data_IF_675957266975
#
_entry.id   IF_675957266975
#
_cell.length_a   1.000
_cell.length_b   1.000
_cell.length_c   1.000
_cell.angle_alpha   90.00
_cell.angle_beta   90.00
_cell.angle_gamma   90.00
#
_symmetry.space_group_name_H-M   'P 1'
#
loop_
_entity.id
_entity.type
_entity.pdbx_description
1 polymer ?
#
# COMPACT_ATOMS: atom_id res chain seq x y z
N UNK A 1 -11.94 -7.20 2.48
CA UNK A 1 -10.88 -7.98 2.07
C UNK A 1 -10.54 -7.95 1.25
N UNK A 2 -9.00 -7.72 -0.18
CA UNK A 2 -8.94 -7.53 -1.22
C UNK A 2 -9.45 -8.44 -2.27
N UNK A 3 -10.35 -8.74 -3.32
CA UNK A 3 -10.49 -10.02 -4.26
C UNK A 3 -9.40 -9.98 -4.98
N UNK A 4 -8.47 -9.27 -4.90
CA UNK A 4 -7.62 -9.48 -5.67
C UNK A 4 -6.79 -10.96 -6.20
N UNK A 5 -6.64 -11.44 -7.23
CA UNK A 5 -6.40 -12.29 -7.68
C UNK A 5 -4.98 -12.91 -7.55
N UNK A 6 -3.96 -11.82 -7.55
CA UNK A 6 -2.57 -12.21 -7.50
C UNK A 6 -2.29 -12.74 -6.07
N UNK A 7 -1.44 -13.71 -6.12
CA UNK A 7 -0.37 -14.54 -5.05
C UNK A 7 -0.19 -13.68 -3.81
N UNK A 8 -0.74 -14.07 -3.05
CA UNK A 8 -0.53 -13.05 -1.54
C UNK A 8 0.81 -13.17 -0.82
N UNK A 9 1.68 -14.27 -1.28
CA UNK A 9 2.47 -14.42 -1.34
C UNK A 9 4.06 -13.86 -2.05
N UNK A 10 3.74 -13.41 -2.81
CA UNK A 10 4.47 -12.24 -3.77
C UNK A 10 3.76 -11.17 -4.08
N UNK A 11 2.78 -10.77 -2.68
CA UNK A 11 2.30 -9.32 -2.81
C UNK A 11 2.37 -9.00 -1.95
N UNK A 12 2.88 -7.30 -1.37
CA UNK A 12 3.01 -6.55 -0.50
C UNK A 12 2.37 -5.49 -0.74
N UNK A 13 1.92 -4.89 0.85
CA UNK A 13 0.44 -3.80 0.85
C UNK A 13 0.87 -2.87 1.65
N UNK A 14 1.60 -1.75 0.97
CA UNK A 14 1.87 -0.40 2.20
C UNK A 14 1.00 0.35 2.46
N UNK A 15 0.24 0.23 3.48
CA UNK A 15 -0.46 1.43 4.14
C UNK A 15 0.08 2.79 4.63
N UNK A 16 0.11 4.20 3.98
CA UNK A 16 0.78 5.08 4.40
C UNK A 16 -0.51 6.32 5.17
N UNK A 17 -0.44 5.94 6.86
CA UNK A 17 -1.33 6.89 7.24
C UNK A 17 -0.65 7.98 7.62
N UNK A 18 -0.67 8.68 7.30
CA UNK A 18 -0.29 10.01 7.33
C UNK A 18 -0.65 11.32 7.90
N UNK A 19 -0.86 11.23 8.99
CA UNK A 19 -1.29 11.78 10.38
C UNK A 19 -3.22 11.79 10.25
N UNK A 20 -3.56 10.61 9.83
CA UNK A 20 -5.11 10.88 10.29
C UNK A 20 -5.31 10.91 11.79
N UNK A 21 -6.78 11.83 11.73
CA UNK A 21 -6.91 12.56 12.95
C UNK A 21 -8.06 11.17 13.68
N UNK A 22 -8.41 10.62 12.70
CA UNK A 22 -10.01 9.28 12.86
C UNK A 22 -9.64 8.21 13.48
N UNK A 23 -9.96 6.84 13.17
CA UNK A 23 -9.73 5.61 13.41
C UNK A 23 -9.09 4.88 12.14
N UNK A 24 -8.71 6.10 11.01
CA UNK A 24 -7.77 5.53 9.94
C UNK A 24 -6.86 3.97 10.15
N UNK A 25 -6.01 5.09 10.99
CA UNK A 25 -4.57 4.44 11.48
C UNK A 25 -5.20 3.15 12.23
N UNK A 26 -6.14 3.35 13.15
CA UNK A 26 -6.27 2.13 13.86
C UNK A 26 -7.00 0.92 13.00
N UNK A 27 -8.03 1.46 11.97
CA UNK A 27 -8.80 0.35 11.49
C UNK A 27 -7.16 -0.42 10.53
N UNK A 28 -6.53 0.62 10.00
CA UNK A 28 -5.26 -0.25 8.86
C UNK A 28 -4.46 -1.33 9.71
N UNK A 29 -3.91 -0.55 11.16
CA UNK A 29 -2.90 -2.03 12.15
C UNK A 29 -3.75 -2.79 12.59
N UNK A 30 -5.37 -2.93 12.82
CA UNK A 30 -5.77 -4.19 12.44
C UNK A 30 -6.00 -5.33 11.45
N UNK A 31 -5.86 -4.26 10.17
CA UNK A 31 -5.56 -5.35 8.90
C UNK A 31 -4.26 -5.61 8.91
N UNK A 32 -3.23 -4.90 8.98
CA UNK A 32 -1.46 -5.50 9.61
C UNK A 32 -1.63 -6.60 10.44
N UNK A 33 -2.44 -6.56 11.39
CA UNK A 33 -1.99 -7.95 12.87
C UNK A 33 -3.14 -8.95 11.78
N UNK A 34 -3.95 -8.84 10.83
CA UNK A 34 -4.71 -9.72 10.50
C UNK A 34 -4.35 -11.01 9.05
N UNK A 35 -3.60 -10.30 8.72
CA UNK A 35 -2.91 -10.31 7.45
C UNK A 35 -1.71 -9.69 7.04
N UNK A 36 -0.61 -10.86 6.79
CA UNK A 36 1.33 -10.61 6.85
C UNK A 36 1.73 -9.99 5.74
N UNK A 37 0.71 -9.99 4.65
CA UNK A 37 1.64 -9.03 3.53
C UNK A 37 1.14 -7.67 3.60
N UNK A 38 0.41 -7.13 4.37
CA UNK A 38 -0.03 -5.84 5.14
C UNK A 38 0.58 -4.93 5.80
N UNK A 39 1.31 -4.19 5.52
CA UNK A 39 2.12 -3.11 6.81
C UNK A 39 1.58 -1.65 6.66
N UNK A 40 1.58 -1.17 7.31
CA UNK A 40 1.31 0.35 7.82
C UNK A 40 2.18 1.33 8.50
N UNK A 41 2.29 2.32 7.55
CA UNK A 41 3.31 3.22 8.57
C UNK A 41 2.50 4.67 8.82
N UNK A 42 2.97 4.39 10.11
CA UNK A 42 2.52 5.72 10.13
C UNK A 42 3.35 6.86 10.40
N UNK A 43 2.72 8.32 9.54
CA UNK A 43 3.80 9.38 9.89
C UNK A 43 3.55 10.72 11.14
N UNK A 44 4.00 11.62 11.58
CA UNK A 44 3.71 12.07 12.57
C UNK A 44 3.23 13.52 11.87
N UNK A 45 2.57 14.29 12.41
CA UNK A 45 1.97 15.50 11.78
C UNK A 45 3.22 16.52 11.57
N UNK A 46 4.08 16.22 12.09
CA UNK A 46 5.73 16.94 11.70
C UNK A 46 6.22 16.56 10.28
N UNK A 47 6.05 15.09 9.77
CA UNK A 47 5.97 14.73 8.64
C UNK A 47 5.15 14.52 7.59
N UNK A 48 3.94 14.69 7.85
CA UNK A 48 2.22 15.24 7.40
C UNK A 48 2.45 16.60 6.55
N UNK A 49 1.28 16.85 5.71
CA UNK A 49 1.13 17.58 5.22
C UNK A 49 2.42 18.58 3.97
N UNK A 50 3.36 17.67 3.64
CA UNK A 50 4.22 17.71 2.77
C UNK A 50 4.19 17.37 1.74
N UNK A 51 2.84 17.27 0.82
CA UNK A 51 2.39 16.56 -0.21
C UNK A 51 2.02 15.28 -0.43
N UNK A 52 1.64 14.25 -1.32
CA UNK A 52 1.13 13.39 -1.69
C UNK A 52 2.59 12.62 -2.03
N UNK A 53 3.84 13.06 -2.61
CA UNK A 53 4.83 12.75 -2.84
C UNK A 53 6.00 12.23 -1.56
N UNK A 54 5.58 13.18 -0.95
CA UNK A 54 6.63 13.03 0.51
C UNK A 54 6.25 11.84 1.64
N UNK A 55 4.71 11.36 1.61
CA UNK A 55 4.12 9.99 1.90
C UNK A 55 4.60 8.95 0.80
N UNK A 56 4.64 8.86 0.11
CA UNK A 56 5.03 7.85 -0.88
C UNK A 56 6.43 7.47 -0.62
N UNK A 57 7.33 8.42 -0.82
CA UNK A 57 9.16 8.64 -0.31
C UNK A 57 8.90 7.74 0.94
N UNK A 58 8.39 8.15 1.68
CA UNK A 58 8.33 7.37 2.99
C UNK A 58 7.86 5.86 2.75
N UNK A 59 6.76 5.49 2.20
CA UNK A 59 6.40 4.44 1.69
C UNK A 59 7.39 3.51 1.11
N UNK A 60 8.23 4.22 0.25
CA UNK A 60 9.07 3.39 -1.02
C UNK A 60 10.47 3.06 -0.13
N UNK A 61 10.47 3.31 1.19
CA UNK A 61 11.42 2.75 1.37
C UNK A 61 11.54 1.08 2.37
N UNK A 62 10.28 1.00 2.57
CA UNK A 62 10.14 -0.32 2.67
C UNK A 62 9.08 -1.38 1.72
N UNK A 63 9.39 -0.99 0.54
CA UNK A 63 8.63 -1.40 -0.36
C UNK A 63 9.97 -2.41 -0.82
N UNK A 64 9.65 -4.12 -1.13
CA UNK A 64 10.56 -4.85 -1.45
C UNK A 64 10.76 -5.87 -2.34
N UNK A 65 9.41 -5.12 -3.31
CA UNK A 65 8.98 -5.52 -4.91
C UNK A 65 9.18 -4.96 -5.84
N UNK A 66 9.91 -5.81 -6.81
CA UNK A 66 10.47 -5.23 -8.18
C UNK A 66 9.78 -4.10 -8.66
N UNK A 67 8.50 -4.04 -8.90
CA UNK A 67 7.14 -3.37 -9.78
C UNK A 67 7.03 -2.52 -7.87
N UNK A 68 6.13 -1.20 -8.05
CA UNK A 68 6.04 -0.71 -7.56
C UNK A 68 4.48 -0.04 -7.89
N UNK A 69 3.58 -0.78 -7.56
CA UNK A 69 2.14 -0.02 -7.74
C UNK A 69 1.59 1.27 -6.53
N UNK A 70 0.78 2.24 -7.03
CA UNK A 70 0.51 3.41 -6.10
C UNK A 70 -1.28 3.57 -6.81
N UNK A 71 -1.87 3.42 -5.69
CA UNK A 71 -3.29 3.37 -5.67
C UNK A 71 -3.30 4.60 -4.83
N UNK A 72 -4.78 5.12 -5.00
CA UNK A 72 -5.38 5.87 -3.93
C UNK A 72 -5.76 5.42 -2.99
N UNK A 73 -6.65 5.96 -1.61
CA UNK A 73 -7.28 5.24 -0.51
C UNK A 73 -8.88 5.67 -0.95
N UNK A 74 -9.43 5.75 -2.10
CA UNK A 74 -10.38 6.36 -2.25
C UNK A 74 -10.81 4.98 -3.58
N UNK A 75 -10.16 4.44 -4.16
CA UNK A 75 -9.79 3.79 -5.60
C UNK A 75 -10.18 2.26 -4.66
N UNK A 76 -11.11 1.61 -5.70
CA UNK A 76 -11.63 -0.17 -5.34
C UNK A 76 -10.41 -0.53 -6.78
N UNK A 77 -9.63 -1.56 -6.96
CA UNK A 77 -9.33 -2.06 -8.13
C UNK A 77 -10.28 -3.04 -8.19
N UNK A 78 -10.45 -3.52 -9.70
CA UNK A 78 -10.58 -4.44 -10.40
C UNK A 78 -9.10 -6.03 -9.81
N UNK A 79 -10.17 -7.18 -9.56
CA UNK A 79 -9.51 -8.58 -9.15
C UNK A 79 -8.17 -8.32 -9.68
N UNK A 80 -8.07 -8.32 -10.98
CA UNK A 80 -7.01 -9.05 -12.01
C UNK A 80 -5.95 -7.68 -12.50
N UNK A 81 -5.89 -6.38 -11.43
CA UNK A 81 -5.45 -5.59 -11.92
C UNK A 81 -3.82 -5.70 -11.33
N UNK A 82 -3.51 -6.16 -10.56
CA UNK A 82 -2.21 -6.49 -10.75
C UNK A 82 -1.24 -7.13 -11.62
N UNK A 83 -2.20 -8.29 -12.11
CA UNK A 83 -1.73 -8.97 -12.98
C UNK A 83 -1.68 -8.23 -14.40
N UNK A 84 -2.64 -7.44 -14.51
CA UNK A 84 -2.89 -6.49 -16.10
C UNK A 84 -1.07 -5.78 -15.73
N UNK A 85 -1.09 -5.07 -14.74
CA UNK A 85 -0.35 -3.94 -14.16
C UNK A 85 1.07 -4.30 -14.47
N UNK A 86 1.66 -5.87 -13.96
CA UNK A 86 2.95 -5.93 -13.88
C UNK A 86 2.76 -7.09 -15.21
N UNK A 87 2.36 -7.81 -15.86
CA UNK A 87 2.71 -8.25 -17.19
C UNK A 87 3.32 -7.84 -18.24
N UNK A 88 3.97 -6.54 -18.07
CA UNK A 88 4.42 -5.65 -18.88
C UNK A 88 5.84 -5.64 -18.56
N UNK A 89 5.86 -5.94 -17.73
CA UNK A 89 7.21 -5.90 -16.55
C UNK A 89 7.73 -7.33 -16.71
N UNK A 90 7.31 -8.30 -17.04
CA UNK A 90 8.20 -9.51 -17.57
C UNK A 90 9.18 -9.49 -18.54
N UNK A 91 10.07 -9.96 -18.61
CA UNK A 91 11.08 -10.37 -19.05
C UNK A 91 10.94 -11.57 -20.12
N UNK A 92 11.08 -10.80 -21.82
CA UNK A 92 10.83 -11.98 -22.92
C UNK A 92 11.47 -14.08 -22.36
#
# INVERSE_FOLDING_TARGET
MTELTYPKDRLQVIVIDDASRDETGKIAEQYSKAYNYIKVIHRSERESGRVKASALNAGLRYADGEVVLCFDADYYPQRDIVEKLVKEFADP
#
